data_IF_584130979409
#
_entry.id   IF_584130979409
#
_cell.length_a   1.000
_cell.length_b   1.000
_cell.length_c   1.000
_cell.angle_alpha   90.00
_cell.angle_beta   90.00
_cell.angle_gamma   90.00
#
_symmetry.space_group_name_H-M   'P 1'
#
loop_
_entity.id
_entity.type
_entity.pdbx_description
1 polymer ?
#
# COMPACT_ATOMS: atom_id res chain seq x y z
N UNK A 1 1.96 -15.32 6.28
CA UNK A 1 3.03 -15.74 5.56
C UNK A 1 4.38 -14.33 5.34
N UNK A 2 5.20 -14.34 5.44
CA UNK A 2 6.00 -13.33 5.18
C UNK A 2 6.46 -13.18 3.67
N UNK A 3 6.42 -11.96 2.88
CA UNK A 3 6.81 -11.28 1.63
C UNK A 3 7.45 -10.06 1.09
N UNK A 4 8.53 -10.29 0.34
CA UNK A 4 8.59 -8.95 0.00
C UNK A 4 7.52 -8.26 -0.91
N UNK A 5 7.11 -7.17 -0.90
CA UNK A 5 5.91 -6.73 -1.14
C UNK A 5 6.63 -5.00 -1.77
N UNK A 6 5.52 -4.41 -2.67
CA UNK A 6 5.26 -3.21 -3.02
C UNK A 6 4.03 -2.67 -2.80
N UNK A 7 3.75 -1.66 -1.98
CA UNK A 7 2.14 -1.57 -0.98
C UNK A 7 2.21 0.54 -1.52
N UNK A 8 1.09 0.43 -1.64
CA UNK A 8 0.81 2.12 -1.93
C UNK A 8 0.19 2.55 -0.63
N UNK A 9 0.64 2.94 0.39
CA UNK A 9 0.54 3.38 1.36
C UNK A 9 -0.74 5.04 1.42
N UNK A 10 -1.54 5.21 1.88
CA UNK A 10 -2.87 6.07 2.08
C UNK A 10 -2.60 6.46 3.20
N UNK A 11 -2.18 7.61 3.69
CA UNK A 11 -1.86 8.39 5.37
C UNK A 11 -3.00 9.72 5.16
N UNK A 12 -3.43 9.53 5.96
CA UNK A 12 -4.88 10.63 6.92
C UNK A 12 -4.35 10.89 8.03
N UNK A 13 -3.98 12.59 8.05
CA UNK A 13 -3.56 13.39 8.99
C UNK A 13 -2.17 12.28 9.51
N UNK A 14 -1.44 12.14 8.60
CA UNK A 14 -0.05 11.46 9.40
C UNK A 14 -0.05 10.18 9.73
N UNK A 15 -1.27 9.46 9.32
CA UNK A 15 -1.74 8.11 10.12
C UNK A 15 -1.65 7.19 8.65
N UNK A 16 -1.51 5.81 8.69
CA UNK A 16 -1.55 4.87 7.81
C UNK A 16 -3.04 4.50 7.57
N UNK A 17 -3.59 4.75 7.04
CA UNK A 17 -5.31 4.45 7.10
C UNK A 17 -5.79 3.25 5.78
N UNK A 18 -4.87 2.81 4.67
CA UNK A 18 -4.83 1.57 3.72
C UNK A 18 -3.30 1.80 3.20
N UNK A 19 -2.86 0.01 3.11
CA UNK A 19 -2.48 -0.53 2.28
C UNK A 19 -2.88 -1.06 1.33
N UNK A 20 -1.96 -1.07 -0.14
CA UNK A 20 -2.42 -2.20 -0.79
C UNK A 20 -1.23 -2.49 -1.65
N UNK A 21 -1.83 -3.94 -1.90
CA UNK A 21 -0.47 -4.55 -2.54
C UNK A 21 -0.86 -4.11 -4.15
N UNK A 22 0.64 -3.48 -4.94
CA UNK A 22 0.78 -3.78 -5.93
C UNK A 22 1.96 -4.69 -6.94
N UNK A 23 1.46 -4.69 -7.94
CA UNK A 23 2.31 -5.56 -8.81
C UNK A 23 3.97 -5.29 -8.66
N UNK A 24 4.18 -3.95 -8.64
CA UNK A 24 5.36 -3.43 -9.10
C UNK A 24 5.46 -2.17 -8.48
N UNK A 25 6.66 -1.71 -8.31
CA UNK A 25 6.79 0.02 -7.98
C UNK A 25 6.51 0.89 -9.19
N UNK A 26 6.17 0.17 -10.65
CA UNK A 26 5.97 1.44 -11.47
C UNK A 26 4.55 1.37 -11.47
N UNK A 27 4.19 0.34 -11.51
CA UNK A 27 2.42 0.36 -11.40
C UNK A 27 1.92 1.11 -9.61
N UNK A 28 2.91 1.21 -8.75
CA UNK A 28 2.43 1.89 -7.87
C UNK A 28 2.93 3.24 -7.59
N UNK A 29 3.61 3.51 -8.56
CA UNK A 29 3.89 5.28 -8.95
C UNK A 29 2.73 5.56 -9.33
N UNK A 30 2.21 5.01 -10.73
CA UNK A 30 1.31 5.02 -11.50
C UNK A 30 -0.65 5.58 -10.79
N UNK A 31 -0.55 4.64 -9.82
CA UNK A 31 -1.33 4.57 -9.05
C UNK A 31 -1.77 5.98 -7.74
N UNK A 32 -0.11 6.35 -7.60
CA UNK A 32 -0.06 7.26 -6.89
C UNK A 32 -0.25 8.67 -7.24
N UNK A 33 -0.12 8.43 -8.42
CA UNK A 33 0.04 10.31 -9.48
C UNK A 33 -1.71 10.30 -9.41
N UNK A 34 -2.40 9.14 -9.81
CA UNK A 34 -3.88 8.78 -10.20
C UNK A 34 -4.16 9.46 -9.03
N UNK A 35 -4.26 9.01 -7.35
CA UNK A 35 -5.09 9.04 -6.23
C UNK A 35 -4.60 10.38 -6.59
N UNK A 36 -3.45 11.05 -6.08
CA UNK A 36 -3.14 12.46 -6.18
C UNK A 36 -3.75 14.14 -6.75
N UNK A 37 -4.46 13.26 -8.05
CA UNK A 37 -5.53 14.27 -8.85
C UNK A 37 -6.69 14.19 -8.41
N UNK A 38 -6.94 13.19 -6.84
CA UNK A 38 -8.27 13.45 -6.13
C UNK A 38 -7.83 13.57 -5.05
N UNK A 39 -6.80 14.98 -5.01
CA UNK A 39 -6.52 15.44 -3.77
C UNK A 39 -7.07 15.59 -2.60
N UNK A 40 -6.88 15.78 -1.40
CA UNK A 40 -7.21 16.60 -0.01
C UNK A 40 -6.20 16.85 0.83
N UNK A 41 -5.77 17.83 1.09
CA UNK A 41 -4.72 18.22 2.21
C UNK A 41 -4.67 17.06 3.21
N UNK A 42 -5.20 16.66 3.87
CA UNK A 42 -4.80 15.88 4.42
C UNK A 42 -4.56 14.93 4.29
N UNK A 43 -4.40 14.01 2.97
CA UNK A 43 -4.22 12.23 2.22
C UNK A 43 -3.06 12.82 1.86
N UNK A 44 -2.17 12.02 2.05
CA UNK A 44 -0.66 12.00 0.96
C UNK A 44 -0.54 10.57 1.10
N UNK A 45 0.19 9.97 -0.15
CA UNK A 45 0.33 8.75 -0.71
C UNK A 45 1.86 8.42 -0.49
N UNK A 46 2.33 7.29 -0.20
CA UNK A 46 3.75 6.58 -0.45
C UNK A 46 3.67 5.37 -1.39
N UNK A 47 4.75 5.20 -2.07
CA UNK A 47 4.63 3.63 -2.38
C UNK A 47 5.95 3.28 -1.67
N UNK A 48 5.92 2.07 -0.86
CA UNK A 48 6.36 1.37 -0.21
C UNK A 48 6.94 -0.15 -0.52
N UNK A 49 8.20 -0.46 -0.55
CA UNK A 49 8.54 -1.27 -0.31
C UNK A 49 9.58 -2.26 0.40
N UNK A 50 9.25 -3.24 0.91
CA UNK A 50 9.80 -4.24 1.83
C UNK A 50 8.83 -5.59 2.42
N UNK A 51 9.24 -6.02 3.50
CA UNK A 51 8.26 -6.88 4.06
C UNK A 51 7.55 -6.81 4.46
N UNK A 52 6.11 -7.76 4.23
CA UNK A 52 4.87 -7.81 5.28
C UNK A 52 4.67 -9.26 5.29
N UNK A 53 3.60 -8.98 6.53
CA UNK A 53 3.17 -10.66 6.50
C UNK A 53 1.67 -10.28 5.89
N UNK A 54 1.27 -11.49 4.84
CA UNK A 54 0.70 -11.82 3.87
C UNK A 54 -0.60 -12.18 4.23
N UNK A 55 -2.03 -12.06 4.24
CA UNK A 55 -3.04 -13.07 4.44
C UNK A 55 -3.67 -13.30 3.42
N UNK A 56 -3.77 -14.99 2.57
CA UNK A 56 -4.39 -15.63 1.74
C UNK A 56 -6.46 -15.14 2.70
N UNK A 57 -6.94 -14.85 1.16
CA UNK A 57 -8.52 -14.30 1.28
C UNK A 57 -9.37 -15.37 0.78
N UNK A 58 -10.25 -15.81 1.29
CA UNK A 58 -11.29 -16.86 0.84
C UNK A 58 -11.17 -16.65 -0.96
N UNK A 59 -11.57 -15.37 -1.06
CA UNK A 59 -11.80 -14.97 -2.97
C UNK A 59 -10.46 -15.57 -3.75
N UNK A 60 -9.40 -15.99 -2.59
CA UNK A 60 -8.26 -16.21 -3.53
C UNK A 60 -7.38 -14.55 -3.96
N UNK A 61 -7.85 -13.67 -3.31
CA UNK A 61 -6.82 -12.61 -3.08
C UNK A 61 -5.99 -12.36 -2.02
N UNK A 62 -5.07 -11.56 -2.07
CA UNK A 62 -4.06 -11.88 -0.77
C UNK A 62 -4.56 -10.36 -0.36
N UNK A 63 -4.32 -9.96 1.03
CA UNK A 63 -4.22 -9.18 1.94
C UNK A 63 -2.65 -8.15 2.70
N UNK A 64 -2.53 -7.17 3.19
CA UNK A 64 -1.82 -7.38 3.68
C UNK A 64 -2.15 -7.31 5.84
N UNK A 65 -1.54 -8.12 6.26
CA UNK A 65 -2.08 -8.01 7.44
C UNK A 65 -1.35 -7.30 8.39
N UNK A 66 -0.03 -7.36 8.57
CA UNK A 66 0.52 -6.32 8.74
C UNK A 66 2.38 -5.82 8.42
N UNK A 67 2.16 -4.53 8.23
CA UNK A 67 3.54 -3.99 7.15
C UNK A 67 4.88 -4.43 8.73
N UNK A 68 5.87 -5.15 7.88
CA UNK A 68 7.11 -5.08 8.87
C UNK A 68 8.25 -4.13 8.34
N UNK A 69 7.57 -2.74 9.52
CA UNK A 69 9.02 -1.42 9.28
C UNK A 69 9.63 -1.27 10.80
N UNK A 70 11.21 -1.67 10.12
CA UNK A 70 12.51 -1.61 10.91
C UNK A 70 12.52 0.03 11.15
#
# INVERSE_FOLDING_TARGET
MIESVVALLMFVNGEIKEARLQPSMAICLRGKREAERTFSESVTYKCWKGEAEIEDNIDGSKSIKKLIIN
#
